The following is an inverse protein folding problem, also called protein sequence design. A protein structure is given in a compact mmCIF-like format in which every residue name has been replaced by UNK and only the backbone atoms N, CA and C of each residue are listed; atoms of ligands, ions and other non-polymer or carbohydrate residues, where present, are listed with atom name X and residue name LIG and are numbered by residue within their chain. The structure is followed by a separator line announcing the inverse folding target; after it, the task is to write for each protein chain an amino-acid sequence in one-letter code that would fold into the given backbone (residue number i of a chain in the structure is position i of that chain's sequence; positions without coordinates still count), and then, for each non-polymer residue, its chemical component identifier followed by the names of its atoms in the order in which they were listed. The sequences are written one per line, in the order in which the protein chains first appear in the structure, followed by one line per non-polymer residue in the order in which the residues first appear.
data_IF_804932039001
#
_entry.id   IF_804932039001
#
_cell.length_a   1.000
_cell.length_b   1.000
_cell.length_c   1.000
_cell.angle_alpha   90.00
_cell.angle_beta   90.00
_cell.angle_gamma   90.00
#
_symmetry.space_group_name_H-M   'P 1'
#
loop_
_entity.id
_entity.type
_entity.pdbx_description
1 polymer ?
#
# COMPACT_ATOMS: atom_id res chain seq x y z
N UNK A 1 -37.76 36.95 64.65
CA UNK A 1 -36.48 35.89 64.37
C UNK A 1 -36.60 35.18 62.74
N UNK A 2 -35.47 35.85 62.27
CA UNK A 2 -35.67 35.86 60.67
C UNK A 2 -34.64 34.43 60.17
N UNK A 3 -35.16 33.25 59.60
CA UNK A 3 -34.31 32.16 59.43
C UNK A 3 -34.28 32.58 57.80
N UNK A 4 -32.57 32.32 57.39
CA UNK A 4 -32.01 32.61 56.05
C UNK A 4 -31.40 31.44 55.56
N UNK A 5 -32.82 30.81 54.34
CA UNK A 5 -32.32 29.70 53.99
C UNK A 5 -31.32 29.94 52.79
N UNK A 6 -29.54 29.39 53.24
CA UNK A 6 -28.85 29.46 52.22
C UNK A 6 -28.89 27.99 51.37
N UNK A 7 -29.19 28.24 49.92
CA UNK A 7 -28.93 26.84 49.14
C UNK A 7 -27.71 26.75 48.37
N UNK A 8 -27.19 26.22 49.18
CA UNK A 8 -25.44 25.72 48.40
C UNK A 8 -25.92 24.44 46.93
N UNK A 9 -26.00 25.48 46.07
CA UNK A 9 -25.74 25.35 44.58
C UNK A 9 -24.77 23.97 44.32
N UNK A 10 -24.61 22.66 44.42
CA UNK A 10 -23.59 22.27 43.99
C UNK A 10 -23.47 21.96 42.75
N UNK A 11 -22.48 22.27 42.00
CA UNK A 11 -21.96 22.47 40.53
C UNK A 11 -21.24 21.19 40.38
N UNK A 12 -22.08 20.81 39.71
CA UNK A 12 -21.54 18.91 38.85
C UNK A 12 -20.57 19.93 37.49
N UNK A 13 -19.47 19.93 37.85
CA UNK A 13 -18.35 20.33 36.59
C UNK A 13 -18.55 18.72 36.29
N UNK A 14 -18.48 18.83 34.74
CA UNK A 14 -18.95 17.50 33.83
C UNK A 14 -17.67 17.89 33.21
N UNK A 15 -16.79 17.41 33.23
CA UNK A 15 -15.32 17.36 32.66
C UNK A 15 -15.56 16.61 31.11
N UNK A 16 -16.60 17.00 30.47
CA UNK A 16 -16.53 16.82 28.81
C UNK A 16 -15.26 16.40 28.19
N UNK A 17 -14.53 15.60 28.72
CA UNK A 17 -12.93 15.10 27.98
C UNK A 17 -13.44 15.60 26.35
N UNK A 18 -12.90 17.04 25.56
CA UNK A 18 -12.75 16.97 24.15
C UNK A 18 -12.08 15.92 23.61
N UNK A 19 -12.88 14.56 22.89
CA UNK A 19 -11.83 14.43 21.93
C UNK A 19 -11.14 15.26 20.97
N UNK A 20 -9.87 15.67 21.18
CA UNK A 20 -9.29 16.37 20.05
C UNK A 20 -8.96 15.74 19.00
N UNK A 21 -9.80 16.15 18.05
CA UNK A 21 -9.29 15.35 16.48
C UNK A 21 -7.84 15.46 16.14
N UNK A 22 -6.84 14.91 15.85
CA UNK A 22 -5.81 14.45 15.28
C UNK A 22 -5.46 14.57 13.96
N UNK A 23 -4.61 14.95 13.49
CA UNK A 23 -4.04 14.76 11.90
C UNK A 23 -3.33 13.64 12.17
N UNK A 24 -3.27 12.53 11.26
CA UNK A 24 -2.18 11.87 11.24
C UNK A 24 -1.67 11.37 9.76
N UNK A 25 -0.11 11.89 9.94
CA UNK A 25 0.67 11.65 8.55
C UNK A 25 0.86 10.51 8.00
N UNK A 26 0.59 9.63 7.00
CA UNK A 26 1.06 8.13 6.91
C UNK A 26 1.81 8.24 5.80
N UNK A 27 2.76 7.78 5.88
CA UNK A 27 3.75 7.39 4.43
C UNK A 27 3.09 5.79 3.83
N UNK A 28 2.57 5.13 3.02
CA UNK A 28 1.74 4.05 2.50
C UNK A 28 2.72 3.76 0.84
N UNK A 29 2.43 2.58 0.80
CA UNK A 29 3.39 2.07 -0.37
C UNK A 29 2.19 2.06 -1.45
N UNK A 30 1.76 2.47 -2.70
CA UNK A 30 1.10 2.90 -3.50
C UNK A 30 0.19 1.96 -4.02
N UNK A 31 0.50 0.45 -3.19
CA UNK A 31 -0.27 -0.44 -3.43
C UNK A 31 -1.60 -0.71 -2.47
N UNK A 32 -1.24 0.02 -1.78
CA UNK A 32 -2.39 0.18 -0.63
C UNK A 32 -3.58 1.17 -0.55
N UNK A 33 -3.34 1.72 -1.94
CA UNK A 33 -4.40 2.75 -1.66
C UNK A 33 -5.71 2.87 -1.85
N UNK A 34 -6.05 1.72 -2.42
CA UNK A 34 -7.16 0.85 -1.80
C UNK A 34 -7.99 0.71 -0.94
N UNK A 35 -7.30 -0.38 -0.17
CA UNK A 35 -7.42 -0.38 1.30
C UNK A 35 -7.66 0.22 2.19
N UNK A 36 -6.14 1.33 1.94
CA UNK A 36 -6.46 2.17 3.12
C UNK A 36 -7.62 3.47 2.83
N UNK A 37 -7.85 3.69 1.90
CA UNK A 37 -9.02 4.56 1.67
C UNK A 37 -10.44 3.55 2.36
N UNK A 38 -10.73 2.61 2.49
CA UNK A 38 -11.77 2.25 3.38
C UNK A 38 -11.65 2.04 4.60
N UNK A 39 -10.35 1.79 5.10
CA UNK A 39 -9.71 1.91 6.59
C UNK A 39 -9.96 3.21 7.13
N UNK A 40 -9.38 4.28 6.39
CA UNK A 40 -9.21 5.47 6.86
C UNK A 40 -11.05 5.56 6.77
N UNK A 41 -11.70 6.04 6.29
CA UNK A 41 -12.85 5.96 6.28
C UNK A 41 -13.70 5.44 7.54
N UNK A 42 -13.68 3.90 8.04
CA UNK A 42 -13.65 3.40 9.30
C UNK A 42 -12.79 3.72 10.36
N UNK A 43 -12.19 4.00 10.44
CA UNK A 43 -11.24 4.59 11.76
C UNK A 43 -11.73 5.65 12.02
N UNK A 44 -11.76 6.65 10.86
CA UNK A 44 -12.53 8.29 11.39
C UNK A 44 -14.05 7.96 12.00
N UNK A 45 -14.67 7.38 11.71
CA UNK A 45 -15.76 7.02 11.96
C UNK A 45 -16.15 7.10 13.51
N UNK A 46 -14.44 5.77 13.47
CA UNK A 46 -14.53 5.50 14.85
C UNK A 46 -13.95 6.13 16.10
N UNK A 47 -13.05 7.27 15.59
CA UNK A 47 -11.69 8.01 16.43
C UNK A 47 -12.47 9.84 15.78
N UNK A 48 -12.83 9.91 15.14
CA UNK A 48 -12.49 11.22 14.56
C UNK A 48 -11.16 11.82 14.24
N UNK A 49 -10.74 11.05 14.42
CA UNK A 49 -9.35 11.15 14.11
C UNK A 49 -9.34 11.53 12.47
N UNK A 50 -8.45 12.57 11.78
CA UNK A 50 -8.51 12.60 10.72
C UNK A 50 -6.85 12.53 10.04
N UNK A 51 -6.90 11.16 8.75
CA UNK A 51 -5.87 10.57 8.31
C UNK A 51 -5.56 11.42 6.95
N UNK A 52 -4.02 11.93 6.58
CA UNK A 52 -3.69 12.16 5.33
C UNK A 52 -2.44 10.70 5.02
N UNK A 53 -2.42 10.58 4.02
CA UNK A 53 -2.01 9.98 3.20
C UNK A 53 -1.25 9.79 1.80
N UNK A 54 0.74 9.94 1.97
CA UNK A 54 1.78 10.20 1.05
C UNK A 54 1.60 8.98 0.30
N UNK A 55 0.91 8.80 -1.07
CA UNK A 55 1.57 7.27 -1.19
C UNK A 55 2.82 7.46 -2.79
N UNK A 56 3.70 6.61 -2.37
CA UNK A 56 4.55 6.52 -3.59
C UNK A 56 5.26 5.00 -3.39
N UNK A 57 6.54 4.75 -4.07
CA UNK A 57 7.40 3.51 -4.14
C UNK A 57 7.77 3.18 -2.39
N UNK A 58 7.86 2.25 -1.33
CA UNK A 58 8.76 1.96 -0.40
C UNK A 58 10.14 2.93 -0.03
N UNK A 59 10.60 2.44 -1.04
CA UNK A 59 12.07 3.44 -1.07
C UNK A 59 12.21 4.68 -1.19
N UNK A 60 11.13 5.18 -1.93
CA UNK A 60 10.98 6.76 -2.12
C UNK A 60 10.83 7.39 -0.76
N UNK A 61 9.74 6.84 0.06
CA UNK A 61 9.16 7.09 1.38
C UNK A 61 10.49 6.86 2.46
N UNK A 62 10.72 5.56 2.56
CA UNK A 62 12.31 5.34 3.43
C UNK A 62 12.89 6.75 3.35
N UNK A 63 13.54 7.44 2.35
CA UNK A 63 14.40 8.51 1.88
C UNK A 63 13.58 9.75 2.22
N UNK A 64 12.32 10.15 2.34
CA UNK A 64 11.36 10.94 2.91
C UNK A 64 11.60 10.75 4.00
N UNK A 65 11.61 9.87 4.48
CA UNK A 65 11.42 9.63 6.09
C UNK A 65 12.69 10.12 6.78
N UNK A 66 13.69 9.58 6.08
CA UNK A 66 15.21 10.04 6.35
C UNK A 66 15.52 11.10 6.00
N UNK A 67 15.10 11.48 5.63
CA UNK A 67 15.05 13.71 5.50
C UNK A 67 14.55 14.69 6.01
N UNK A 68 13.38 13.70 7.38
CA UNK A 68 12.79 14.74 8.07
C UNK A 68 11.32 14.81 7.44
N UNK A 69 11.15 14.23 6.81
CA UNK A 69 9.59 13.97 5.83
C UNK A 69 8.31 13.68 7.44
N UNK A 70 7.31 14.53 7.71
CA UNK A 70 6.65 14.46 8.95
C UNK A 70 5.41 13.54 9.41
N UNK A 71 5.96 12.19 8.91
CA UNK A 71 5.39 11.24 8.78
C UNK A 71 5.00 10.20 9.93
N UNK A 72 4.00 9.84 10.40
CA UNK A 72 3.92 9.17 11.40
C UNK A 72 3.67 7.64 11.95
N UNK A 73 3.27 7.08 10.69
CA UNK A 73 3.21 5.91 10.63
C UNK A 73 3.76 5.71 8.89
N UNK A 74 4.83 5.11 8.85
CA UNK A 74 4.97 4.13 7.91
C UNK A 74 4.72 2.71 7.09
N UNK A 75 3.61 2.47 6.09
CA UNK A 75 3.70 1.26 5.50
C UNK A 75 4.49 0.80 4.18
N UNK A 76 4.75 -0.31 4.44
CA UNK A 76 5.85 -0.65 3.13
C UNK A 76 4.73 -2.00 2.64
N UNK A 77 5.34 -2.27 1.37
CA UNK A 77 5.22 -3.88 0.60
C UNK A 77 6.79 -4.34 0.67
N UNK A 78 7.64 -3.82 1.42
CA UNK A 78 8.68 -4.64 1.82
C UNK A 78 9.41 -4.45 3.25
N UNK A 79 9.51 -5.36 3.67
CA UNK A 79 10.35 -5.17 5.13
C UNK A 79 11.56 -4.64 5.24
N UNK A 80 12.19 -5.12 3.92
CA UNK A 80 13.88 -4.42 4.15
C UNK A 80 13.87 -3.06 4.17
N UNK A 81 12.78 -2.22 3.56
CA UNK A 81 12.66 -0.40 3.94
C UNK A 81 12.39 -0.41 5.75
N UNK A 82 11.35 -0.48 6.19
CA UNK A 82 11.03 -0.72 8.04
C UNK A 82 12.78 -1.11 8.38
N UNK A 83 13.15 -2.39 8.27
CA UNK A 83 14.66 -2.33 8.47
C UNK A 83 15.42 -1.21 8.44
N UNK A 84 15.59 -0.94 7.39
CA UNK A 84 16.51 0.26 7.01
C UNK A 84 16.25 1.39 7.96
N UNK A 85 14.60 2.15 8.27
CA UNK A 85 14.91 3.05 9.11
C UNK A 85 14.75 2.63 10.90
N UNK A 86 14.44 1.50 11.16
CA UNK A 86 14.99 0.82 12.05
C UNK A 86 16.54 1.02 12.42
N UNK A 87 17.45 0.59 11.93
CA UNK A 87 18.74 0.70 11.59
C UNK A 87 19.36 2.08 11.86
N UNK A 88 18.58 3.17 11.10
CA UNK A 88 18.91 4.51 11.28
C UNK A 88 17.94 5.03 12.70
N UNK A 89 17.77 4.24 13.32
CA UNK A 89 16.90 5.17 14.56
C UNK A 89 15.76 5.82 14.62
N UNK A 90 14.74 5.59 13.35
CA UNK A 90 13.79 6.21 12.97
C UNK A 90 12.45 5.90 13.56
N UNK A 91 12.73 4.55 13.38
CA UNK A 91 11.15 3.89 13.71
C UNK A 91 11.08 3.66 15.62
N UNK A 92 10.10 3.87 15.86
CA UNK A 92 9.82 2.77 17.35
C UNK A 92 8.31 1.83 17.37
N UNK A 93 8.87 1.21 18.32
CA UNK A 93 7.59 0.25 18.60
C UNK A 93 7.59 -0.98 17.99
N UNK A 94 7.17 -2.49 17.78
CA UNK A 94 6.84 -3.12 16.92
C UNK A 94 6.71 -2.78 15.32
N UNK A 95 7.65 -4.05 15.06
CA UNK A 95 6.85 -4.44 13.43
C UNK A 95 5.45 -4.87 13.40
N UNK A 96 4.73 -4.32 12.50
CA UNK A 96 3.75 -5.26 12.08
C UNK A 96 3.01 -5.74 10.64
N UNK A 97 3.57 -6.86 10.87
CA UNK A 97 3.02 -7.81 9.34
C UNK A 97 1.53 -8.13 9.11
N UNK A 98 1.06 -7.11 8.56
CA UNK A 98 -0.48 -7.33 8.24
C UNK A 98 -1.22 -7.73 7.49
N UNK A 99 -0.51 -7.79 6.21
CA UNK A 99 -0.43 -8.76 5.25
C UNK A 99 0.32 -9.14 3.79
N UNK A 100 -0.10 -10.29 3.20
CA UNK A 100 0.06 -10.50 1.79
C UNK A 100 -0.14 -9.79 0.52
N UNK A 101 0.45 -9.06 -0.43
CA UNK A 101 0.11 -8.76 -1.50
C UNK A 101 0.06 -9.57 -2.43
N UNK A 102 -0.49 -9.58 -3.77
CA UNK A 102 -0.04 -10.18 -4.83
C UNK A 102 0.15 -9.33 -6.11
N UNK A 103 1.31 -9.61 -6.76
CA UNK A 103 1.77 -9.67 -7.97
C UNK A 103 0.86 -10.16 -9.33
N UNK A 104 0.03 -10.06 -10.11
CA UNK A 104 0.06 -9.79 -11.57
C UNK A 104 0.24 -9.43 -12.52
N UNK A 105 0.65 -10.60 -13.47
CA UNK A 105 0.96 -9.64 -15.23
C UNK A 105 -0.79 -9.04 -15.54
N UNK A 106 -1.04 -7.81 -16.21
CA UNK A 106 -2.49 -7.55 -16.66
C UNK A 106 -1.94 -6.87 -17.99
N UNK A 107 -3.12 -6.74 -18.97
CA UNK A 107 -2.98 -6.90 -20.31
C UNK A 107 -3.98 -5.60 -20.38
N UNK A 108 -3.93 -4.89 -21.10
CA UNK A 108 -5.29 -3.91 -21.54
C UNK A 108 -6.34 -4.75 -22.67
N UNK A 109 -7.83 -4.43 -22.97
CA UNK A 109 -8.07 -5.48 -23.99
C UNK A 109 -7.78 -4.87 -25.44
N UNK A 110 -7.56 -4.03 -25.20
CA UNK A 110 -6.61 -3.80 -26.52
C UNK A 110 -5.25 -4.25 -27.06
N UNK A 111 -4.57 -5.03 -26.27
CA UNK A 111 -3.50 -5.97 -26.05
C UNK A 111 -3.70 -7.41 -26.63
N UNK A 112 -2.88 -7.75 -27.67
CA UNK A 112 -3.37 -9.12 -28.07
C UNK A 112 -2.43 -10.27 -27.31
N UNK A 113 -1.06 -9.71 -26.63
CA UNK A 113 -0.17 -10.56 -25.66
C UNK A 113 -0.82 -11.36 -24.64
N UNK A 114 -0.56 -13.01 -25.24
CA UNK A 114 -0.93 -14.20 -24.15
C UNK A 114 -0.51 -14.53 -22.85
N UNK A 115 -1.52 -13.80 -22.22
CA UNK A 115 -1.31 -14.32 -20.34
C UNK A 115 -0.84 -15.40 -20.18
N UNK A 116 0.15 -15.75 -19.18
CA UNK A 116 0.19 -17.42 -18.63
C UNK A 116 1.48 -16.86 -17.45
N UNK A 117 1.27 -17.46 -16.50
CA UNK A 117 2.43 -17.69 -15.80
C UNK A 117 3.53 -17.68 -15.90
N UNK A 118 4.03 -18.30 -16.62
CA UNK A 118 5.08 -18.26 -16.80
C UNK A 118 6.19 -17.41 -17.54
N UNK A 119 5.41 -16.55 -18.02
CA UNK A 119 5.60 -15.59 -18.73
C UNK A 119 6.23 -16.12 -20.49
N UNK A 120 6.02 -17.00 -21.22
CA UNK A 120 5.90 -17.39 -22.16
C UNK A 120 5.20 -16.33 -23.67
N UNK A 121 4.55 -16.28 -23.00
CA UNK A 121 3.40 -15.29 -24.10
C UNK A 121 4.04 -13.95 -24.27
N UNK A 122 4.60 -13.87 -22.91
CA UNK A 122 5.11 -12.12 -23.21
C UNK A 122 6.93 -12.29 -23.90
N UNK A 123 7.79 -13.66 -23.71
CA UNK A 123 8.71 -14.05 -24.48
C UNK A 123 8.41 -14.19 -25.85
N UNK A 124 7.98 -15.28 -25.97
CA UNK A 124 7.73 -15.64 -27.63
C UNK A 124 7.32 -13.88 -27.99
N UNK A 125 6.51 -13.07 -27.86
CA UNK A 125 6.06 -11.60 -28.43
C UNK A 125 7.26 -10.70 -28.63
N UNK A 126 8.22 -10.96 -27.65
CA UNK A 126 9.27 -10.30 -27.60
C UNK A 126 10.65 -10.66 -28.61
N UNK A 127 10.41 -12.19 -29.16
CA UNK A 127 11.81 -13.05 -29.78
C UNK A 127 10.87 -12.58 -31.06
N UNK A 128 9.75 -12.28 -31.38
CA UNK A 128 8.98 -11.93 -32.52
C UNK A 128 9.21 -10.70 -32.97
N UNK A 129 9.47 -10.03 -32.22
CA UNK A 129 9.56 -8.18 -32.52
C UNK A 129 8.32 -7.53 -32.13
N UNK A 130 7.33 -8.41 -31.51
CA UNK A 130 5.88 -7.88 -31.61
C UNK A 130 5.62 -6.70 -30.23
N UNK A 131 6.22 -7.27 -29.52
CA UNK A 131 6.02 -6.63 -28.36
C UNK A 131 6.65 -4.88 -27.94
N UNK A 132 5.68 -4.43 -27.93
CA UNK A 132 5.70 -2.58 -27.46
C UNK A 132 5.95 -2.15 -26.74
N UNK A 133 5.43 -2.45 -25.29
CA UNK A 133 5.66 -1.84 -24.20
C UNK A 133 5.27 -2.68 -22.85
N UNK A 134 6.07 -2.75 -22.06
CA UNK A 134 5.75 -3.44 -20.59
C UNK A 134 5.84 -2.31 -19.50
N UNK A 135 5.01 -2.32 -18.84
CA UNK A 135 5.02 -1.43 -17.46
C UNK A 135 5.52 -2.03 -16.66
N UNK A 136 6.44 -1.14 -15.33
CA UNK A 136 6.60 -2.12 -14.43
C UNK A 136 6.90 -0.59 -13.21
N UNK A 137 6.93 -1.05 -12.42
CA UNK A 137 7.43 0.13 -11.18
C UNK A 137 8.95 0.34 -11.24
N UNK A 138 9.82 1.27 -10.95
CA UNK A 138 11.54 1.25 -10.93
C UNK A 138 11.43 -0.18 -10.00
N UNK A 139 12.66 -0.92 -10.39
CA UNK A 139 13.59 -1.43 -9.08
C UNK A 139 14.18 -1.28 -8.59
N UNK A 140 14.74 -0.47 -8.56
CA UNK A 140 15.60 0.92 -7.67
C UNK A 140 15.11 1.14 -5.92
N UNK A 141 13.58 1.54 -6.27
CA UNK A 141 12.97 1.80 -4.95
C UNK A 141 11.27 1.51 -4.98
N UNK A 142 11.03 0.59 -6.11
CA UNK A 142 9.56 -0.06 -5.62
C UNK A 142 9.43 -1.61 -5.57
N UNK A 143 8.84 -1.87 -4.70
CA UNK A 143 9.11 -3.24 -4.59
C UNK A 143 8.05 -4.18 -5.33
N UNK A 144 7.07 -3.87 -5.79
CA UNK A 144 6.64 -4.33 -7.14
C UNK A 144 7.72 -4.27 -8.58
N UNK A 145 8.53 -3.29 -8.79
CA UNK A 145 9.14 -3.13 -9.49
C UNK A 145 10.56 -4.40 -9.27
N UNK A 146 10.97 -4.41 -7.89
CA UNK A 146 11.63 -5.57 -7.76
C UNK A 146 11.38 -6.90 -8.31
N UNK A 147 10.02 -7.04 -7.51
CA UNK A 147 9.26 -8.37 -8.02
C UNK A 147 9.22 -8.54 -9.52
N UNK A 148 8.90 -7.84 -10.29
CA UNK A 148 8.92 -7.74 -11.66
C UNK A 148 10.03 -7.87 -12.16
N UNK A 149 10.95 -7.42 -11.97
CA UNK A 149 12.09 -7.92 -12.74
C UNK A 149 13.17 -9.56 -12.11
N UNK A 150 12.84 -9.64 -11.05
CA UNK A 150 12.87 -10.78 -10.43
C UNK A 150 12.22 -12.07 -11.17
N UNK A 151 10.71 -11.58 -11.78
CA UNK A 151 10.15 -12.76 -12.75
C UNK A 151 10.68 -12.38 -13.84
N UNK A 152 10.76 -11.26 -14.49
CA UNK A 152 11.20 -11.33 -16.25
C UNK A 152 13.01 -11.85 -16.26
N UNK A 153 14.00 -12.17 -14.43
CA UNK A 153 14.91 -12.42 -14.34
C UNK A 153 14.81 -13.83 -14.91
N UNK A 154 13.69 -14.70 -13.92
CA UNK A 154 13.69 -16.30 -14.23
C UNK A 154 13.11 -16.60 -15.26
N UNK A 155 12.27 -15.75 -15.74
CA UNK A 155 11.98 -16.44 -16.95
C UNK A 155 13.29 -16.59 -18.35
N UNK A 156 14.07 -15.45 -17.90
CA UNK A 156 15.14 -15.27 -18.70
C UNK A 156 15.37 -14.36 -19.51
N UNK A 157 14.33 -13.42 -19.76
CA UNK A 157 13.78 -12.41 -20.68
C UNK A 157 14.32 -10.99 -20.18
N UNK A 158 15.00 -10.60 -18.95
CA UNK A 158 15.29 -9.43 -18.34
C UNK A 158 16.06 -8.72 -18.86
N UNK A 159 17.55 -9.38 -20.24
CA UNK A 159 18.27 -8.21 -20.59
C UNK A 159 18.01 -8.38 -21.99
N UNK A 160 16.80 -8.56 -22.72
CA UNK A 160 16.35 -8.83 -23.66
C UNK A 160 15.04 -7.73 -23.97
N UNK A 161 14.09 -7.38 -22.49
CA UNK A 161 13.01 -6.55 -22.62
C UNK A 161 13.52 -5.30 -22.25
N UNK A 162 14.99 -5.14 -21.87
CA UNK A 162 15.12 -3.59 -21.43
C UNK A 162 14.28 -2.74 -22.45
N UNK A 163 14.31 -2.62 -23.65
CA UNK A 163 14.34 -1.66 -24.45
C UNK A 163 12.48 -1.29 -24.71
N UNK A 164 12.22 -2.41 -23.91
CA UNK A 164 10.41 -2.47 -24.17
C UNK A 164 9.67 -2.00 -23.04
N UNK A 165 10.81 -2.07 -21.87
CA UNK A 165 10.30 -1.59 -21.06
C UNK A 165 10.03 -0.39 -20.33
N UNK A 166 8.76 0.28 -20.07
CA UNK A 166 8.24 1.65 -19.54
C UNK A 166 8.21 1.50 -18.05
N UNK A 167 9.07 2.37 -17.21
CA UNK A 167 9.71 2.25 -16.15
C UNK A 167 8.91 3.67 -15.16
N UNK A 168 7.81 3.06 -14.27
CA UNK A 168 6.81 3.87 -13.16
C UNK A 168 7.63 4.35 -11.86
N UNK A 169 7.08 5.22 -11.66
CA UNK A 169 7.85 5.92 -10.26
C UNK A 169 7.91 4.43 -9.18
N UNK A 170 5.87 4.33 -9.16
CA UNK A 170 5.60 3.40 -8.20
C UNK A 170 4.68 2.41 -8.64
N UNK A 171 3.86 1.58 -7.90
CA UNK A 171 3.00 1.00 -8.74
C UNK A 171 1.67 1.27 -8.97
N UNK A 172 1.11 2.47 -8.86
CA UNK A 172 -0.27 3.12 -9.49
C UNK A 172 0.34 3.42 -10.57
N UNK A 173 1.57 4.14 -10.55
CA UNK A 173 1.57 4.78 -12.47
C UNK A 173 2.22 3.41 -12.92
N UNK A 174 2.32 2.44 -12.90
CA UNK A 174 2.30 1.16 -13.40
C UNK A 174 0.93 0.66 -14.02
N UNK A 175 0.09 0.39 -13.28
CA UNK A 175 -0.98 0.48 -13.85
C UNK A 175 -1.62 1.75 -14.71
N UNK A 176 -1.85 2.39 -14.57
CA UNK A 176 -2.01 3.72 -15.20
C UNK A 176 -1.07 3.67 -16.95
N UNK A 177 -0.31 3.30 -16.66
CA UNK A 177 0.45 3.21 -17.94
C UNK A 177 0.17 2.18 -18.99
N UNK A 178 -0.16 0.91 -18.05
CA UNK A 178 -0.86 -0.46 -18.69
C UNK A 178 -1.62 -0.17 -18.67
N UNK A 179 -2.75 0.72 -19.02
CA UNK A 179 -4.15 1.01 -18.95
C UNK A 179 -4.14 1.67 -20.53
N UNK A 180 -3.00 1.82 -20.79
CA UNK A 180 -2.94 3.13 -22.36
C UNK A 180 -2.69 1.61 -23.30
N UNK A 181 -3.17 2.40 -24.95
CA UNK A 181 -2.94 1.61 -25.83
C UNK A 181 -1.73 0.78 -26.62
N UNK A 182 -0.45 1.95 -26.10
CA UNK A 182 0.90 1.76 -26.32
C UNK A 182 1.87 0.59 -25.57
N UNK A 183 0.84 0.11 -24.41
CA UNK A 183 1.38 -0.94 -23.52
C UNK A 183 0.71 -2.17 -23.79
N UNK A 184 1.41 -3.44 -24.00
CA UNK A 184 1.00 -4.53 -23.78
C UNK A 184 0.58 -5.44 -22.86
N UNK A 185 1.29 -5.19 -21.77
CA UNK A 185 1.13 -5.75 -20.51
C UNK A 185 1.69 -4.57 -19.32
N UNK A 186 1.28 -4.76 -17.95
CA UNK A 186 1.91 -4.12 -16.63
C UNK A 186 2.11 -5.40 -15.70
N UNK A 187 3.33 -5.24 -15.10
CA UNK A 187 3.27 -5.52 -13.55
C UNK A 187 2.53 -4.76 -12.39
N UNK A 188 1.68 -5.01 -12.06
CA UNK A 188 0.94 -4.49 -10.99
C UNK A 188 0.29 -4.96 -10.08
N UNK A 189 -0.20 -4.72 -9.02
CA UNK A 189 -0.77 -5.01 -7.91
C UNK A 189 -2.18 -5.98 -7.75
N UNK A 190 -2.62 -6.73 -7.80
CA UNK A 190 -3.50 -7.31 -7.84
C UNK A 190 -4.88 -6.68 -6.73
N UNK A 191 -5.04 -6.06 -6.17
CA UNK A 191 -5.68 -4.98 -5.37
C UNK A 191 -6.47 -4.18 -6.63
N UNK A 192 -5.48 -3.43 -7.65
CA UNK A 192 -6.21 -2.71 -8.61
C UNK A 192 -7.17 -3.28 -9.36
N UNK A 193 -7.20 -4.62 -9.75
CA UNK A 193 -7.92 -6.07 -10.57
C UNK A 193 -9.12 -6.10 -9.55
N UNK A 194 -9.22 -5.53 -8.75
CA UNK A 194 -10.59 -5.51 -8.01
C UNK A 194 -11.17 -4.18 -7.74
N UNK A 195 -10.81 -3.23 -8.89
CA UNK A 195 -11.37 -2.11 -8.85
C UNK A 195 -12.54 -2.11 -10.28
N UNK A 196 -13.80 -1.71 -10.52
CA UNK A 196 -14.44 -1.78 -11.84
C UNK A 196 -13.84 -1.23 -12.77
N UNK A 197 -13.38 0.16 -12.46
CA UNK A 197 -13.00 1.00 -13.23
C UNK A 197 -11.07 0.25 -14.00
N UNK A 198 -10.64 -0.65 -13.21
CA UNK A 198 -10.22 -1.23 -14.09
C UNK A 198 -10.09 -2.64 -14.23
N UNK A 199 -10.87 -3.09 -13.65
CA UNK A 199 -11.16 -4.97 -14.37
C UNK A 199 -11.92 -4.61 -15.61
N UNK A 200 -12.85 -3.28 -16.22
CA UNK A 200 -13.53 -3.76 -17.13
C UNK A 200 -12.65 -3.45 -18.26
N UNK A 201 -11.12 -3.25 -18.36
CA UNK A 201 -10.61 -2.31 -19.30
C UNK A 201 -9.32 -3.74 -19.62
N UNK A 202 -9.26 -4.95 -19.25
CA UNK A 202 -8.71 -5.45 -19.64
C UNK A 202 -8.46 -6.86 -19.05
N UNK A 203 -7.32 -7.47 -18.77
CA UNK A 203 -7.85 -8.89 -18.22
C UNK A 203 -6.34 -9.32 -17.77
N UNK A 204 -6.36 -10.13 -16.33
CA UNK A 204 -4.80 -10.00 -15.58
C UNK A 204 -4.63 -11.83 -15.21
N UNK A 205 -3.44 -12.20 -15.17
CA UNK A 205 -3.13 -13.61 -14.52
C UNK A 205 -2.41 -13.74 -13.22
N UNK A 206 -2.60 -14.00 -12.17
CA UNK A 206 -1.62 -13.72 -11.35
C UNK A 206 -0.05 -14.60 -11.40
N UNK A 207 0.46 -13.67 -10.44
CA UNK A 207 1.48 -14.84 -10.74
C UNK A 207 2.15 -15.04 -9.44
N UNK A 208 3.43 -16.38 -9.19
CA UNK A 208 3.39 -16.74 -8.79
C UNK A 208 4.56 -16.60 -7.80
N UNK A 209 4.20 -14.64 -6.77
CA UNK A 209 5.12 -13.92 -5.92
C UNK A 209 4.37 -13.02 -5.30
N UNK A 210 4.07 -13.39 -4.04
CA UNK A 210 3.64 -12.27 -3.28
C UNK A 210 5.10 -11.23 -2.51
N UNK A 211 4.59 -10.09 -2.05
CA UNK A 211 5.10 -9.19 -1.27
C UNK A 211 4.46 -8.83 -0.02
N UNK A 212 4.78 -9.27 1.13
CA UNK A 212 4.78 -8.98 2.53
C UNK A 212 4.99 -7.89 2.76
N UNK A 213 3.44 -7.20 3.48
CA UNK A 213 2.87 -5.76 3.90
C UNK A 213 3.54 -5.57 5.19
N UNK A 214 3.93 -4.69 5.55
CA UNK A 214 4.69 -4.21 6.92
C UNK A 214 4.60 -3.07 6.91
N UNK A 215 4.09 -2.68 8.82
CA UNK A 215 4.25 -1.10 8.82
C UNK A 215 4.65 -0.92 10.21
N UNK A 216 5.05 0.44 10.63
CA UNK A 216 6.09 0.79 11.82
C UNK A 216 5.50 2.05 11.92
N UNK A 217 5.59 2.56 13.16
CA UNK A 217 5.68 3.82 13.57
C UNK A 217 6.85 4.72 13.36
N UNK A 218 6.91 5.83 12.87
CA UNK A 218 7.93 6.76 13.21
C UNK A 218 8.01 7.49 14.60
N UNK A 219 9.61 7.77 14.88
CA UNK A 219 9.79 8.14 16.15
C UNK A 219 9.32 9.53 16.43
N UNK A 220 8.50 9.48 17.70
CA UNK A 220 7.76 10.69 18.06
C UNK A 220 6.19 10.77 17.90
N UNK A 221 5.82 9.42 16.83
CA UNK A 221 3.92 9.33 16.55
C UNK A 221 3.47 9.76 17.46
N UNK A 222 2.35 10.50 17.32
CA UNK A 222 0.93 10.45 17.97
C UNK A 222 0.34 9.31 19.12
N UNK A 223 -0.16 9.50 19.76
CA UNK A 223 -1.35 8.65 20.26
C UNK A 223 -2.10 8.40 18.72
N UNK A 224 -2.67 8.91 18.60
CA UNK A 224 -3.82 8.32 17.00
C UNK A 224 -2.85 7.52 16.31
N UNK A 225 -1.86 7.96 15.66
CA UNK A 225 -0.78 7.06 15.02
C UNK A 225 -0.57 5.93 15.97
N UNK A 226 -0.66 6.11 16.93
CA UNK A 226 -0.32 4.33 17.61
C UNK A 226 -1.82 3.75 17.83
N UNK A 227 -3.14 4.81 18.24
CA UNK A 227 -4.26 3.86 17.87
C UNK A 227 -4.32 3.03 16.37
N UNK A 228 -4.13 3.86 15.46
CA UNK A 228 -4.29 3.85 13.64
C UNK A 228 -3.50 2.54 13.64
N UNK A 229 -2.32 2.20 14.00
CA UNK A 229 -1.13 1.06 13.94
C UNK A 229 -1.69 -0.13 14.73
N UNK A 230 -2.49 0.19 15.96
CA UNK A 230 -3.47 -1.25 16.36
C UNK A 230 -4.64 -1.29 15.52
N UNK A 231 -5.07 -0.40 15.32
CA UNK A 231 -6.34 -0.71 14.45
C UNK A 231 -6.48 -1.45 13.62
N UNK A 232 -5.65 -1.30 12.39
CA UNK A 232 -5.19 -1.86 11.18
C UNK A 232 -4.82 -3.85 11.59
N UNK A 233 -4.87 -4.38 12.75
CA UNK A 233 -4.70 -5.82 13.55
C UNK A 233 -6.08 -5.94 13.79
N UNK A 234 -6.87 -4.94 14.20
CA UNK A 234 -8.50 -5.64 14.24
C UNK A 234 -8.87 -6.80 13.26
N UNK A 235 -9.72 -7.39 13.86
CA UNK A 235 -10.36 -8.31 12.57
C UNK A 235 -11.55 -7.01 11.69
N UNK A 236 -11.93 -6.47 11.66
CA UNK A 236 -12.86 -5.49 10.78
C UNK A 236 -11.97 -5.31 9.67
N UNK A 237 -10.65 -4.49 10.21
CA UNK A 237 -9.63 -4.03 9.39
C UNK A 237 -8.85 -5.20 8.56
N UNK A 238 -8.52 -6.01 9.16
CA UNK A 238 -8.38 -7.32 8.40
C UNK A 238 -9.57 -7.79 7.24
N UNK A 239 -10.78 -7.77 7.73
CA UNK A 239 -11.45 -7.57 6.34
C UNK A 239 -11.95 -7.24 5.66
N UNK A 240 -11.05 -5.93 5.68
CA UNK A 240 -11.36 -4.67 4.80
C UNK A 240 -9.80 -5.12 4.44
N UNK A 241 -8.60 -5.69 4.20
CA UNK A 241 -7.31 -6.20 3.32
C UNK A 241 -7.99 -7.28 2.61
N UNK A 242 -8.65 -8.28 3.50
CA UNK A 242 -9.06 -9.39 2.87
C UNK A 242 -10.12 -9.23 1.50
N UNK A 243 -10.98 -7.86 1.89
CA UNK A 243 -11.61 -8.13 0.47
C UNK A 243 -11.05 -7.15 -0.72
N UNK A 244 -9.87 -6.26 -0.66
CA UNK A 244 -9.14 -5.67 -1.59
C UNK A 244 -8.10 -6.32 -1.67
N UNK A 245 -8.52 -7.50 -1.75
CA UNK A 245 -6.92 -8.78 -2.35
C UNK A 245 -6.03 -9.46 -1.51
N UNK A 246 -5.68 -8.79 -0.49
CA UNK A 246 -4.74 -8.47 0.35
C UNK A 246 -4.97 -10.69 0.89
N UNK A 247 -3.79 -11.15 1.17
CA UNK A 247 -3.60 -12.52 2.50
C UNK A 247 -3.25 -11.98 3.80
N UNK A 248 -4.48 -12.22 4.35
CA UNK A 248 -3.90 -11.77 5.99
C UNK A 248 -4.03 -13.12 6.85
N UNK A 249 -2.53 -13.36 7.04
CA UNK A 249 -2.98 -14.22 8.33
C UNK A 249 -3.10 -14.07 9.48
N UNK A 250 -4.09 -15.31 10.19
CA UNK A 250 -4.79 -14.74 11.08
C UNK A 250 -3.54 -15.57 12.00
N UNK A 251 -3.68 -15.13 13.43
CA UNK A 251 -2.50 -15.41 14.31
C UNK A 251 -2.76 -16.35 14.86
N UNK A 252 -2.13 -17.80 14.45
CA UNK A 252 -2.30 -19.08 15.44
C UNK A 252 -2.42 -18.88 17.08
N UNK A 253 -3.84 -19.45 17.34
CA UNK A 253 -4.14 -19.39 18.65
C UNK A 253 -2.43 -20.31 19.34
#
# INVERSE_FOLDING_TARGET
MKFKNTILGLFLFCCISQLQASEIQIAAASNLRYALSELITEFDQQTGHHINVSYAASGTLTTQIQHGAPFEVFMSADPHYIERLNDDGLSEGEFIDFAQAQIVLFASTQSKLSLDANLEGLRSSLERGQLNKVAIANPKHAPYGQAAQHLLEAAGIWQQIQSQLLIAENASQAIQFALTSQVDAGFVPYSYMLQPQVSSKGRYIKLDTTLPQQAVLIKGASTAAKQFLAFIQTEPAKAIFRTQGFTVQDKAR
#
